data_IF_169481755469
#
_entry.id   IF_169481755469
#
_cell.length_a   1.000
_cell.length_b   1.000
_cell.length_c   1.000
_cell.angle_alpha   90.00
_cell.angle_beta   90.00
_cell.angle_gamma   90.00
#
_symmetry.space_group_name_H-M   'P 1'
#
loop_
_entity.id
_entity.type
_entity.pdbx_description
1 polymer ?
#
# COMPACT_ATOMS: atom_id res chain seq x y z
N UNK A 1 0.88 13.20 1.42
CA UNK A 1 -0.12 14.55 1.58
C UNK A 1 -0.61 14.60 2.83
N UNK A 2 -0.48 15.98 3.10
CA UNK A 2 -0.29 15.76 4.51
C UNK A 2 -1.95 15.62 5.11
N UNK A 3 -2.61 15.21 3.91
CA UNK A 3 -4.45 14.68 4.71
C UNK A 3 -4.20 13.29 4.71
N UNK A 4 -3.46 12.57 5.02
CA UNK A 4 -3.33 11.22 5.35
C UNK A 4 -4.12 10.56 6.73
N UNK A 5 -5.29 10.92 6.21
CA UNK A 5 -5.85 10.06 7.74
C UNK A 5 -6.02 9.10 8.08
N UNK A 6 -5.18 8.05 7.81
CA UNK A 6 -5.20 6.55 7.49
C UNK A 6 -3.88 6.08 9.34
N UNK A 7 -2.94 7.44 8.84
CA UNK A 7 -1.94 7.11 9.83
C UNK A 7 -1.93 6.82 11.10
N UNK A 8 -3.33 7.01 11.75
CA UNK A 8 -3.92 6.80 12.99
C UNK A 8 -4.42 5.39 13.22
N UNK A 9 -4.95 4.60 11.60
CA UNK A 9 -5.34 3.29 11.58
C UNK A 9 -3.83 2.47 11.29
N UNK A 10 -2.78 3.33 11.62
CA UNK A 10 -1.53 2.02 11.38
C UNK A 10 -1.33 1.64 12.94
N UNK A 11 -1.25 0.64 13.32
CA UNK A 11 -0.82 0.15 14.92
C UNK A 11 0.67 -0.32 15.47
N UNK A 12 0.95 -0.37 14.19
CA UNK A 12 2.55 -1.32 13.95
C UNK A 12 3.22 -0.39 13.31
N UNK A 13 4.68 -0.10 14.17
CA UNK A 13 5.94 0.75 13.66
C UNK A 13 6.80 0.86 13.93
N UNK A 14 7.92 0.73 12.73
CA UNK A 14 9.16 0.31 13.22
C UNK A 14 9.97 1.85 13.59
N UNK A 15 11.28 1.97 13.73
CA UNK A 15 12.35 2.79 13.57
C UNK A 15 13.20 2.51 12.44
N UNK A 16 13.50 2.80 11.38
CA UNK A 16 14.57 2.32 10.73
C UNK A 16 15.20 3.92 10.18
N UNK A 17 16.58 3.44 10.83
CA UNK A 17 17.61 4.71 10.24
C UNK A 17 17.28 5.32 8.59
N UNK A 18 17.51 6.34 8.99
CA UNK A 18 17.39 7.39 7.54
C UNK A 18 18.84 6.70 6.68
N UNK A 19 19.88 6.36 6.30
CA UNK A 19 20.99 5.82 5.69
C UNK A 19 20.59 4.43 5.49
N UNK A 20 19.58 3.89 5.69
CA UNK A 20 19.52 2.24 5.36
C UNK A 20 18.71 2.89 4.25
N UNK A 21 19.30 1.41 3.01
CA UNK A 21 18.98 1.82 1.57
C UNK A 21 17.75 1.66 1.30
N UNK A 22 16.91 -0.50 1.96
CA UNK A 22 16.09 -0.73 1.97
C UNK A 22 15.65 -1.33 3.23
N UNK A 23 14.52 -1.68 3.00
CA UNK A 23 14.00 -2.51 4.17
C UNK A 23 14.62 -4.44 4.24
N UNK A 24 15.00 -5.06 5.45
CA UNK A 24 15.12 -5.64 5.37
C UNK A 24 14.37 -6.78 4.99
N UNK A 25 14.82 -8.26 4.68
CA UNK A 25 14.05 -9.60 4.17
C UNK A 25 12.28 -9.24 5.00
N UNK A 26 11.47 -9.01 4.10
CA UNK A 26 9.75 -8.52 4.79
C UNK A 26 9.59 -10.07 4.25
N UNK A 27 8.50 -10.20 4.69
CA UNK A 27 7.47 -11.64 3.77
C UNK A 27 6.59 -10.52 2.73
N UNK A 28 5.73 -11.32 2.31
CA UNK A 28 4.85 -11.29 1.42
C UNK A 28 3.65 -10.77 2.06
N UNK A 29 2.77 -10.30 1.67
CA UNK A 29 0.93 -10.55 2.22
C UNK A 29 0.86 -10.71 1.12
N UNK A 30 0.19 -11.97 0.73
CA UNK A 30 -1.11 -12.60 -0.46
C UNK A 30 -2.73 -12.38 0.02
N UNK A 31 -3.34 -11.66 -0.44
CA UNK A 31 -5.18 -11.57 -0.26
C UNK A 31 -5.36 -12.68 -1.73
N UNK A 32 -6.22 -13.75 -1.18
CA UNK A 32 -6.81 -14.68 -1.41
C UNK A 32 -8.00 -14.49 -2.03
N UNK A 33 -8.17 -14.43 -3.53
CA UNK A 33 -10.16 -14.17 -4.06
C UNK A 33 -10.41 -15.86 -4.78
N UNK A 34 -11.37 -15.73 -5.20
CA UNK A 34 -12.16 -17.09 -6.44
C UNK A 34 -11.42 -16.28 -7.41
N UNK A 35 -10.22 -17.19 -7.49
CA UNK A 35 -9.89 -16.89 -9.37
C UNK A 35 -8.77 -15.81 -9.22
N UNK A 36 -8.24 -15.29 -8.06
CA UNK A 36 -7.44 -14.18 -7.95
C UNK A 36 -6.56 -13.73 -6.48
N UNK A 37 -5.14 -13.21 -7.22
CA UNK A 37 -4.41 -13.16 -6.02
C UNK A 37 -3.75 -11.97 -6.13
N UNK A 38 -3.87 -11.48 -4.76
CA UNK A 38 -3.18 -9.51 -4.97
C UNK A 38 -2.23 -9.57 -4.18
N UNK A 39 -0.91 -9.59 -3.99
CA UNK A 39 0.06 -9.65 -3.46
C UNK A 39 0.70 -8.06 -2.66
N UNK A 40 1.18 -8.37 -1.82
CA UNK A 40 1.70 -6.66 -1.30
C UNK A 40 2.82 -7.45 -1.05
N UNK A 41 3.98 -6.72 -1.88
CA UNK A 41 5.49 -7.22 -1.78
C UNK A 41 6.26 -5.84 -0.59
N UNK A 42 7.36 -6.72 -0.15
CA UNK A 42 8.34 -5.99 1.11
C UNK A 42 8.67 -4.34 1.06
N UNK A 43 8.68 -3.68 -0.22
CA UNK A 43 8.41 -2.51 -0.78
C UNK A 43 7.30 -1.54 -0.44
N UNK A 44 5.98 -2.14 -0.16
CA UNK A 44 4.73 -1.84 0.22
C UNK A 44 4.05 -1.99 1.31
N UNK A 45 4.80 -3.14 2.11
CA UNK A 45 4.29 -4.02 3.36
C UNK A 45 4.66 -2.61 4.15
N UNK A 46 5.15 -1.76 4.54
CA UNK A 46 6.01 -0.53 5.10
C UNK A 46 5.79 0.74 4.62
N UNK A 47 5.20 1.44 4.98
CA UNK A 47 4.72 3.05 5.03
C UNK A 47 5.55 3.96 5.53
N UNK A 48 6.68 4.46 4.90
CA UNK A 48 7.18 5.74 5.77
C UNK A 48 6.15 6.67 5.99
N UNK A 49 6.07 7.05 7.40
CA UNK A 49 5.39 8.46 7.49
C UNK A 49 5.84 9.70 7.25
N UNK A 50 5.51 10.37 6.14
CA UNK A 50 6.28 11.83 5.47
C UNK A 50 6.66 12.59 6.88
N UNK A 51 7.64 13.18 7.37
CA UNK A 51 7.90 14.39 8.29
C UNK A 51 8.14 13.16 9.78
N UNK A 52 7.65 12.46 10.12
CA UNK A 52 8.18 11.64 11.31
C UNK A 52 9.18 11.44 11.59
N UNK A 53 9.83 11.93 12.37
CA UNK A 53 11.44 11.11 12.54
C UNK A 53 11.83 11.36 13.89
N UNK A 54 12.56 10.29 14.55
CA UNK A 54 12.96 9.89 15.88
C UNK A 54 14.11 9.85 16.27
N UNK A 55 15.10 11.13 15.83
CA UNK A 55 16.47 11.10 15.98
C UNK A 55 17.09 11.04 14.93
N UNK A 56 17.63 10.24 14.16
CA UNK A 56 18.04 9.82 13.08
C UNK A 56 17.38 8.48 12.65
N UNK A 57 16.20 8.52 12.42
CA UNK A 57 15.73 7.48 12.24
C UNK A 57 14.31 7.68 11.70
N UNK A 58 13.70 7.57 10.10
CA UNK A 58 12.62 7.45 9.76
C UNK A 58 11.39 6.42 10.59
N UNK A 59 10.34 7.23 10.76
CA UNK A 59 9.28 6.25 10.83
C UNK A 59 7.97 5.32 9.92
N UNK A 60 8.61 4.08 9.94
CA UNK A 60 7.93 3.08 8.99
C UNK A 60 6.74 2.70 9.73
N UNK A 61 5.48 2.54 9.17
CA UNK A 61 4.61 2.20 9.71
C UNK A 61 3.57 0.54 8.72
N UNK A 62 3.45 -0.72 9.13
CA UNK A 62 2.81 -1.50 8.49
C UNK A 62 1.43 -1.23 8.11
N UNK A 63 1.66 -1.33 6.79
CA UNK A 63 0.24 -0.62 5.98
C UNK A 63 -1.24 -1.68 5.95
N UNK A 64 -1.45 -3.18 7.07
CA UNK A 64 -2.34 -3.24 7.69
C UNK A 64 -2.18 -3.06 8.57
N UNK A 65 -3.55 -2.02 9.64
CA UNK A 65 -4.11 -2.02 10.82
C UNK A 65 -5.19 -2.36 10.92
N UNK A 66 -5.46 -2.05 12.22
CA UNK A 66 -6.78 -2.17 12.80
C UNK A 66 -8.01 -1.36 12.39
N UNK A 67 -9.21 -2.30 11.81
CA UNK A 67 -10.73 -1.53 11.58
C UNK A 67 -11.49 -0.70 12.45
N UNK A 68 -10.97 -1.04 13.87
CA UNK A 68 -11.81 -0.43 14.99
C UNK A 68 -11.95 0.90 14.78
N UNK A 69 -10.90 1.84 14.34
CA UNK A 69 -10.82 3.18 13.77
C UNK A 69 -11.70 3.94 13.05
N UNK A 70 -12.21 2.58 11.92
CA UNK A 70 -13.17 2.75 10.85
C UNK A 70 -14.80 2.91 11.37
N UNK A 71 -15.10 2.14 12.29
CA UNK A 71 -16.32 1.89 13.11
C UNK A 71 -17.15 1.48 12.13
N UNK A 72 -16.83 0.11 11.52
CA UNK A 72 -17.22 -0.68 10.99
C UNK A 72 -16.00 -1.78 10.79
N UNK A 73 -16.97 -3.37 10.57
CA UNK A 73 -16.27 -4.37 10.32
C UNK A 73 -16.17 -4.79 8.90
N UNK A 74 -14.94 -3.86 8.32
CA UNK A 74 -14.46 -4.66 6.84
C UNK A 74 -13.02 -4.57 6.69
N UNK A 75 -12.44 -5.14 6.10
CA UNK A 75 -11.21 -4.71 4.61
C UNK A 75 -11.10 -3.76 3.87
N UNK A 76 -10.33 -3.06 4.13
CA UNK A 76 -10.24 -2.41 2.77
C UNK A 76 -9.12 -2.01 2.65
N UNK A 77 -9.30 -2.43 0.82
CA UNK A 77 -7.81 -2.28 -0.03
C UNK A 77 -8.35 -0.66 -0.65
N UNK A 78 -6.90 0.45 0.20
CA UNK A 78 -6.80 1.49 0.05
C UNK A 78 -6.26 1.99 -1.16
N UNK A 79 -6.00 3.22 -1.78
CA UNK A 79 -5.23 3.89 -2.77
C UNK A 79 -3.45 3.21 -2.35
N UNK A 80 -2.99 2.84 -1.11
CA UNK A 80 -1.51 2.24 -0.76
C UNK A 80 -1.35 1.14 -1.56
N UNK A 81 -2.44 0.48 -1.27
CA UNK A 81 -2.92 -1.15 -1.67
C UNK A 81 -2.88 -1.19 -2.97
N UNK A 82 -3.45 -0.39 -3.83
CA UNK A 82 -4.01 -0.24 -5.42
C UNK A 82 -2.51 0.26 -6.07
N UNK A 83 -1.76 0.99 -5.46
CA UNK A 83 -0.37 1.15 -6.10
C UNK A 83 0.14 0.21 -7.46
N UNK A 84 0.73 0.49 -8.50
CA UNK A 84 0.64 -0.74 -9.88
C UNK A 84 0.06 -1.56 -9.54
N UNK A 85 -1.08 -1.54 -9.42
CA UNK A 85 -2.22 -2.52 -9.56
C UNK A 85 -3.46 -1.99 -10.79
N UNK A 86 -3.25 -3.18 -11.45
CA UNK A 86 -4.54 -2.14 -12.78
C UNK A 86 -5.98 -2.96 -11.93
N UNK A 87 -7.07 -1.51 -11.53
CA UNK A 87 -8.55 -2.28 -11.01
C UNK A 87 -8.87 -2.16 -12.10
N UNK A 88 -9.80 -3.20 -12.62
CA UNK A 88 -10.89 -2.98 -13.57
C UNK A 88 -12.37 -2.98 -12.45
N UNK A 89 -13.30 -2.40 -12.69
CA UNK A 89 -14.64 -2.53 -12.49
C UNK A 89 -15.87 -3.04 -13.18
N UNK A 90 -16.07 -4.23 -13.65
CA UNK A 90 -16.24 -4.92 -14.39
C UNK A 90 -18.53 -4.75 -13.92
N UNK A 91 -19.01 -3.48 -14.29
CA UNK A 91 -20.14 -3.36 -13.39
C UNK A 91 -20.88 -4.47 -14.19
N UNK A 92 -21.16 -4.52 -15.42
CA UNK A 92 -22.17 -5.30 -16.34
C UNK A 92 -22.14 -6.74 -15.73
N UNK A 93 -20.67 -7.52 -15.58
CA UNK A 93 -20.71 -9.34 -15.30
C UNK A 93 -20.13 -8.91 -13.70
N UNK A 94 -20.75 -7.78 -12.68
CA UNK A 94 -20.82 -7.71 -11.23
C UNK A 94 -19.01 -8.66 -10.98
N UNK A 95 -17.87 -8.46 -11.37
CA UNK A 95 -16.91 -8.57 -10.50
C UNK A 95 -15.95 -7.58 -10.92
N UNK A 96 -15.15 -7.82 -10.15
CA UNK A 96 -13.64 -6.65 -10.33
C UNK A 96 -12.27 -7.48 -10.74
N UNK A 97 -11.78 -7.00 -12.00
CA UNK A 97 -9.98 -7.34 -12.07
C UNK A 97 -9.36 -6.99 -11.43
N UNK A 98 -8.36 -7.67 -11.26
CA UNK A 98 -6.92 -6.93 -10.42
C UNK A 98 -5.63 -7.60 -11.70
N UNK A 99 -4.32 -6.47 -11.83
CA UNK A 99 -3.34 -7.16 -12.56
C UNK A 99 -2.21 -5.96 -12.16
N UNK A 100 -0.70 -7.53 -11.95
CA UNK A 100 0.01 -5.93 -11.75
C UNK A 100 0.52 -5.36 -13.12
N UNK A 101 0.70 -4.07 -12.70
CA UNK A 101 1.12 -3.08 -13.79
C UNK A 101 2.39 -2.25 -13.23
N UNK A 102 2.90 -1.82 -14.22
CA UNK A 102 4.09 -0.68 -14.16
C UNK A 102 3.48 0.82 -14.53
N UNK A 103 3.07 1.72 -13.50
CA UNK A 103 2.75 2.80 -13.66
C UNK A 103 3.35 3.64 -14.71
N UNK A 104 4.53 3.43 -14.04
CA UNK A 104 5.40 4.73 -14.74
C UNK A 104 5.90 4.42 -16.27
N UNK A 105 5.90 2.66 -16.62
CA UNK A 105 5.86 2.78 -17.80
C UNK A 105 4.73 2.97 -18.78
N UNK A 106 3.09 2.37 -17.88
CA UNK A 106 2.40 2.72 -18.81
C UNK A 106 1.79 4.21 -18.90
N UNK A 107 2.16 4.79 -17.71
CA UNK A 107 2.25 6.62 -18.04
C UNK A 107 2.75 6.81 -19.04
N UNK A 108 4.25 6.65 -19.33
CA UNK A 108 5.23 7.15 -20.33
C UNK A 108 5.00 6.36 -21.22
N UNK A 109 3.81 5.11 -21.92
CA UNK A 109 3.63 5.17 -23.11
C UNK A 109 2.17 5.64 -23.69
N UNK A 110 1.59 5.82 -22.60
CA UNK A 110 0.66 6.69 -22.66
C UNK A 110 0.39 8.35 -22.50
N UNK A 111 1.42 9.06 -22.41
CA UNK A 111 1.86 10.54 -22.78
C UNK A 111 1.14 11.04 -21.57
N UNK A 112 1.10 10.41 -20.26
CA UNK A 112 0.73 10.90 -19.24
C UNK A 112 1.58 10.79 -18.14
N UNK A 113 3.18 10.83 -18.53
CA UNK A 113 4.53 11.26 -17.59
C UNK A 113 4.64 12.61 -17.97
N UNK A 114 5.27 12.90 -16.24
CA UNK A 114 5.68 14.37 -16.05
C UNK A 114 7.00 14.07 -16.84
#
# INVERSE_FOLDING_TARGET
DPNYVFEGAMDLCYRIPLTQAGYPSLPTVTLMFEGAEMSVSAERLLYRVPGEVRGSDGVHCFTFGNSDLLGVEAYVIGNHHQQNIWMEFDLEKSRVGLAEVRCDVAGHRLGLGL
#
